data_IF_205510748586
#
_entry.id   IF_205510748586
#
_cell.length_a   1.000
_cell.length_b   1.000
_cell.length_c   1.000
_cell.angle_alpha   90.00
_cell.angle_beta   90.00
_cell.angle_gamma   90.00
#
_symmetry.space_group_name_H-M   'P 1'
#
loop_
_entity.id
_entity.type
_entity.pdbx_description
1 polymer ?
#
# COMPACT_ATOMS: atom_id res chain seq x y z
N UNK A 1 28.92 -18.96 -48.96
CA UNK A 1 28.23 -17.82 -48.74
C UNK A 1 26.53 -18.00 -48.22
N UNK A 2 25.56 -18.44 -49.03
CA UNK A 2 24.60 -18.75 -49.21
C UNK A 2 24.09 -19.81 -47.70
N UNK A 3 25.39 -21.05 -47.52
CA UNK A 3 24.91 -21.91 -46.74
C UNK A 3 24.76 -21.86 -45.52
N UNK A 4 26.22 -20.91 -45.41
CA UNK A 4 26.70 -20.09 -43.90
C UNK A 4 25.82 -19.59 -43.78
N UNK A 5 24.78 -18.39 -44.30
CA UNK A 5 23.87 -17.57 -43.96
C UNK A 5 22.66 -18.32 -43.61
N UNK A 6 22.33 -19.48 -43.68
CA UNK A 6 21.73 -20.46 -43.34
C UNK A 6 21.37 -20.38 -42.35
N UNK A 7 22.77 -21.50 -42.03
CA UNK A 7 23.27 -21.56 -40.50
C UNK A 7 23.32 -20.89 -39.31
N UNK A 8 23.60 -19.70 -39.88
CA UNK A 8 23.73 -18.53 -38.59
C UNK A 8 22.30 -18.15 -38.37
N UNK A 9 21.43 -18.48 -39.22
CA UNK A 9 19.64 -18.13 -38.86
C UNK A 9 19.30 -19.49 -38.12
N UNK A 10 19.55 -20.54 -38.48
CA UNK A 10 18.90 -21.47 -37.91
C UNK A 10 19.68 -21.68 -36.23
N UNK A 11 20.85 -21.42 -36.43
CA UNK A 11 21.26 -21.27 -35.03
C UNK A 11 20.67 -19.62 -34.23
N UNK A 12 20.60 -18.91 -34.32
CA UNK A 12 19.98 -17.63 -33.77
C UNK A 12 18.09 -18.34 -33.81
N UNK A 13 17.48 -18.63 -34.30
CA UNK A 13 16.48 -19.45 -34.47
C UNK A 13 16.19 -20.66 -33.04
N UNK A 14 17.30 -21.28 -33.05
CA UNK A 14 16.85 -22.55 -32.08
C UNK A 14 17.24 -21.92 -30.58
N UNK A 15 18.61 -20.48 -30.82
CA UNK A 15 19.08 -19.89 -29.35
C UNK A 15 17.85 -18.98 -29.01
N UNK A 16 16.67 -18.27 -29.67
CA UNK A 16 15.28 -17.69 -29.31
C UNK A 16 14.98 -19.23 -28.49
N UNK A 17 14.08 -20.19 -29.50
CA UNK A 17 13.74 -21.00 -28.97
C UNK A 17 13.76 -21.32 -27.43
N UNK A 18 15.42 -21.98 -27.32
CA UNK A 18 15.30 -22.04 -26.21
C UNK A 18 15.30 -21.21 -25.25
N UNK A 19 15.85 -19.67 -24.90
CA UNK A 19 15.21 -18.45 -24.30
C UNK A 19 14.05 -18.40 -23.91
N UNK A 20 13.07 -19.23 -24.95
CA UNK A 20 11.61 -18.81 -24.48
C UNK A 20 10.90 -20.31 -23.89
N UNK A 21 11.60 -21.01 -23.22
CA UNK A 21 11.30 -22.01 -22.94
C UNK A 21 10.38 -22.03 -21.38
N UNK A 22 9.68 -22.42 -20.89
CA UNK A 22 8.98 -22.39 -19.26
C UNK A 22 10.07 -23.48 -18.76
N UNK A 23 10.46 -23.25 -17.45
CA UNK A 23 10.94 -23.35 -16.42
C UNK A 23 10.74 -24.38 -16.15
N UNK A 24 9.06 -24.78 -15.94
CA UNK A 24 8.76 -25.90 -15.32
C UNK A 24 8.32 -26.82 -16.29
N UNK A 25 7.77 -27.14 -17.42
CA UNK A 25 7.21 -27.42 -18.73
C UNK A 25 8.23 -28.05 -19.72
N UNK A 26 9.49 -26.98 -19.68
CA UNK A 26 10.70 -27.24 -20.90
C UNK A 26 10.14 -27.11 -22.04
N UNK A 27 8.91 -26.77 -22.25
CA UNK A 27 7.85 -26.19 -23.92
C UNK A 27 8.12 -25.27 -23.70
N UNK A 28 8.02 -24.60 -25.38
CA UNK A 28 7.70 -22.88 -25.65
C UNK A 28 6.74 -22.43 -24.82
N UNK A 29 6.84 -21.07 -24.19
CA UNK A 29 5.61 -20.70 -23.57
C UNK A 29 4.41 -20.35 -24.01
N UNK A 30 3.65 -20.83 -23.61
CA UNK A 30 2.17 -20.77 -23.80
C UNK A 30 1.44 -20.13 -22.77
N UNK A 31 0.57 -18.88 -23.39
CA UNK A 31 0.31 -18.19 -22.58
C UNK A 31 0.66 -17.20 -21.26
N UNK A 32 2.36 -16.73 -21.36
CA UNK A 32 3.01 -16.35 -21.06
C UNK A 32 2.74 -15.18 -19.63
N UNK A 33 2.66 -14.99 -18.27
CA UNK A 33 3.19 -14.73 -17.62
C UNK A 33 3.80 -14.05 -16.90
N UNK A 34 4.35 -12.93 -16.88
CA UNK A 34 5.58 -12.51 -15.67
C UNK A 34 5.15 -12.37 -14.11
N UNK A 35 6.19 -12.57 -13.59
CA UNK A 35 6.10 -12.32 -12.07
C UNK A 35 7.08 -11.23 -11.40
N UNK A 36 6.08 -10.83 -10.62
CA UNK A 36 6.66 -9.03 -9.88
C UNK A 36 7.35 -9.99 -8.89
N UNK A 37 8.56 -9.52 -7.95
CA UNK A 37 9.33 -8.52 -9.07
C UNK A 37 10.28 -9.27 -9.97
N UNK A 38 10.61 -10.51 -9.46
CA UNK A 38 11.62 -10.91 -10.21
C UNK A 38 11.57 -10.96 -11.82
N UNK A 39 10.69 -10.32 -12.42
CA UNK A 39 10.25 -10.56 -13.47
C UNK A 39 10.68 -11.80 -14.50
N UNK A 40 10.33 -12.69 -13.82
CA UNK A 40 10.60 -14.27 -14.44
C UNK A 40 9.29 -14.81 -15.28
N UNK A 41 9.52 -15.39 -16.12
CA UNK A 41 8.23 -15.45 -17.33
C UNK A 41 7.84 -16.93 -17.44
N UNK A 42 6.31 -17.22 -17.16
CA UNK A 42 6.41 -19.36 -17.23
C UNK A 42 4.88 -19.14 -17.91
N UNK A 43 4.40 -20.47 -18.23
CA UNK A 43 3.10 -20.67 -18.81
C UNK A 43 1.96 -20.25 -17.77
N UNK A 44 1.16 -19.70 -17.77
CA UNK A 44 -0.41 -19.33 -16.93
C UNK A 44 -0.39 -20.40 -16.61
N UNK A 45 -0.32 -22.01 -16.91
CA UNK A 45 -0.81 -23.42 -16.45
C UNK A 45 -0.02 -24.03 -15.46
N UNK A 46 0.72 -23.22 -16.07
CA UNK A 46 2.53 -23.97 -14.61
C UNK A 46 2.34 -23.04 -13.87
N UNK A 47 1.65 -21.79 -13.36
CA UNK A 47 2.13 -20.68 -12.45
C UNK A 47 0.69 -21.45 -11.81
N UNK A 48 -0.67 -21.25 -12.35
CA UNK A 48 -1.19 -22.22 -11.60
C UNK A 48 -1.66 -23.47 -10.18
N UNK A 49 -0.94 -24.41 -11.55
CA UNK A 49 -0.49 -24.88 -10.73
C UNK A 49 0.22 -24.82 -9.68
N UNK A 50 1.45 -24.57 -9.35
CA UNK A 50 2.66 -24.31 -8.79
C UNK A 50 2.02 -23.47 -7.26
N UNK A 51 1.19 -22.48 -7.75
CA UNK A 51 0.49 -21.70 -6.70
C UNK A 51 -0.45 -22.31 -5.91
N UNK A 52 -1.05 -23.35 -6.48
CA UNK A 52 -1.80 -24.47 -5.46
C UNK A 52 -1.15 -25.41 -5.36
N UNK A 53 -0.25 -26.12 -5.29
CA UNK A 53 0.76 -27.08 -5.04
C UNK A 53 1.66 -27.08 -3.88
N UNK A 54 2.53 -26.15 -4.29
CA UNK A 54 3.99 -25.69 -3.43
C UNK A 54 3.56 -26.13 -2.07
N UNK A 55 5.02 -26.42 -1.16
CA UNK A 55 4.48 -26.27 -0.06
C UNK A 55 4.38 -24.83 0.39
N UNK A 56 3.99 -24.91 1.82
CA UNK A 56 3.74 -23.85 2.73
C UNK A 56 5.77 -23.30 2.96
N UNK A 57 5.89 -21.94 2.46
CA UNK A 57 7.17 -21.54 3.15
C UNK A 57 7.89 -22.02 4.61
N UNK A 58 8.77 -22.06 5.26
CA UNK A 58 9.27 -22.61 6.60
C UNK A 58 8.61 -21.80 7.67
N UNK A 59 7.87 -20.38 7.12
CA UNK A 59 7.53 -19.62 8.00
C UNK A 59 5.60 -20.20 8.45
N UNK A 60 5.41 -20.47 7.50
CA UNK A 60 4.00 -21.30 7.30
C UNK A 60 3.71 -22.71 8.17
N UNK A 61 4.81 -23.20 8.14
CA UNK A 61 5.05 -24.76 9.22
C UNK A 61 4.47 -24.57 10.42
N UNK A 62 3.78 -23.67 11.00
CA UNK A 62 3.41 -23.86 12.31
C UNK A 62 1.92 -23.88 12.50
N UNK A 63 1.75 -23.50 11.14
CA UNK A 63 -0.15 -23.88 11.00
C UNK A 63 -0.88 -25.09 10.94
N UNK A 64 -0.99 -25.65 11.92
CA UNK A 64 -1.88 -27.01 11.82
C UNK A 64 -3.59 -26.80 10.45
N UNK A 65 -3.20 -25.69 9.89
CA UNK A 65 -4.33 -25.82 9.24
C UNK A 65 -4.32 -27.01 7.51
N UNK A 66 -5.64 -27.30 7.15
CA UNK A 66 -5.43 -28.21 5.69
C UNK A 66 -4.49 -27.20 4.86
N UNK A 67 -3.50 -27.99 3.79
CA UNK A 67 -3.28 -27.61 3.05
C UNK A 67 -3.40 -26.98 1.30
N UNK A 68 -4.72 -27.76 1.38
CA UNK A 68 -5.48 -27.59 0.86
C UNK A 68 -6.78 -26.78 0.84
N UNK A 69 -6.95 -26.17 2.08
CA UNK A 69 -8.23 -25.17 2.03
C UNK A 69 -8.03 -23.78 1.37
N UNK A 70 -9.26 -23.57 0.74
CA UNK A 70 -9.09 -22.36 -0.28
C UNK A 70 -8.97 -21.31 0.17
N UNK A 71 -9.21 -21.03 1.47
CA UNK A 71 -8.84 -19.76 1.99
C UNK A 71 -7.10 -19.47 2.02
N UNK A 72 -6.57 -20.67 2.65
CA UNK A 72 -4.86 -20.91 2.82
C UNK A 72 -4.35 -20.82 1.13
N UNK A 73 -5.25 -21.33 0.38
CA UNK A 73 -4.19 -20.81 -1.24
C UNK A 73 -4.79 -19.77 -2.00
N UNK A 74 -5.95 -19.02 -1.48
CA UNK A 74 -5.67 -17.73 -2.19
C UNK A 74 -4.48 -17.25 -0.81
N UNK A 75 -5.00 -17.22 0.47
CA UNK A 75 -3.84 -16.11 1.26
C UNK A 75 -2.45 -16.36 1.58
N UNK A 76 -1.97 -17.30 1.53
CA UNK A 76 -0.25 -18.01 1.69
C UNK A 76 0.38 -17.22 0.55
N UNK A 77 1.86 -17.16 1.37
CA UNK A 77 3.07 -16.58 0.79
C UNK A 77 3.08 -17.78 -0.96
N UNK A 78 3.29 -16.58 -1.90
CA UNK A 78 3.73 -17.44 -3.40
C UNK A 78 4.65 -17.23 -3.55
N UNK A 79 5.84 -18.32 -4.03
CA UNK A 79 7.31 -17.88 -4.60
C UNK A 79 7.43 -18.26 -5.78
N UNK A 80 8.62 -17.46 -6.75
CA UNK A 80 9.08 -17.65 -7.90
C UNK A 80 9.73 -19.34 -7.44
N UNK A 81 9.06 -19.97 -9.06
CA UNK A 81 9.55 -21.50 -9.18
C UNK A 81 11.31 -21.40 -9.59
N UNK A 82 11.71 -20.58 -10.09
CA UNK A 82 12.70 -20.15 -10.80
C UNK A 82 13.62 -19.58 -9.71
N UNK A 83 13.58 -18.60 -8.70
CA UNK A 83 14.51 -17.93 -8.10
C UNK A 83 14.03 -17.70 -6.72
N UNK A 84 12.74 -17.80 -5.99
CA UNK A 84 12.34 -18.30 -4.95
C UNK A 84 11.95 -16.95 -4.87
N UNK A 85 11.78 -15.71 -5.34
CA UNK A 85 11.73 -14.52 -4.69
C UNK A 85 9.92 -14.11 -4.58
N UNK A 86 9.05 -13.86 -3.40
CA UNK A 86 8.08 -13.41 -3.08
C UNK A 86 7.57 -13.04 -4.11
N UNK A 87 6.35 -13.47 -4.04
CA UNK A 87 5.10 -12.53 -5.64
C UNK A 87 4.10 -12.11 -4.60
N UNK A 88 4.01 -10.45 -5.11
CA UNK A 88 2.99 -10.00 -4.42
C UNK A 88 1.96 -9.56 -4.92
N UNK A 89 2.12 -9.46 -6.30
CA UNK A 89 1.27 -9.18 -7.16
C UNK A 89 0.17 -10.08 -8.22
N UNK A 90 -0.32 -10.05 -8.42
CA UNK A 90 -1.14 -11.04 -9.66
C UNK A 90 -0.36 -11.18 -10.72
N UNK A 91 -0.16 -12.10 -11.53
CA UNK A 91 1.06 -12.59 -12.37
C UNK A 91 0.51 -11.56 -13.54
N UNK A 92 1.00 -10.78 -14.50
CA UNK A 92 0.31 -10.40 -15.70
C UNK A 92 0.61 -10.45 -16.59
N UNK A 93 0.06 -10.72 -18.42
CA UNK A 93 0.32 -11.56 -19.44
C UNK A 93 1.09 -10.96 -19.88
N UNK A 94 1.67 -11.67 -21.07
CA UNK A 94 3.09 -10.88 -21.49
C UNK A 94 3.08 -11.01 -23.22
N UNK A 95 2.33 -10.37 -23.49
CA UNK A 95 1.77 -10.71 -25.19
C UNK A 95 2.23 -10.45 -25.58
N UNK A 96 3.77 -9.23 -26.25
CA UNK A 96 4.96 -9.33 -26.65
C UNK A 96 5.32 -10.78 -26.87
N UNK A 97 6.25 -11.09 -25.78
CA UNK A 97 6.55 -13.26 -25.52
C UNK A 97 5.39 -13.73 -26.34
N UNK A 98 4.21 -13.62 -26.42
CA UNK A 98 3.17 -14.71 -26.72
C UNK A 98 3.21 -14.80 -28.56
N UNK A 99 3.32 -13.19 -28.85
CA UNK A 99 3.34 -13.01 -30.09
C UNK A 99 5.18 -13.64 -31.07
N UNK A 100 5.90 -13.53 -29.82
CA UNK A 100 7.33 -14.04 -30.68
C UNK A 100 7.32 -15.16 -30.56
N UNK A 101 6.66 -16.17 -29.80
CA UNK A 101 6.35 -18.13 -29.47
C UNK A 101 5.42 -18.33 -30.38
N UNK A 102 4.10 -17.55 -30.68
CA UNK A 102 3.53 -17.48 -31.68
C UNK A 102 3.95 -17.82 -33.19
N UNK A 103 5.20 -17.05 -33.50
CA UNK A 103 6.09 -16.81 -34.48
C UNK A 103 6.85 -18.00 -35.30
N UNK A 104 7.38 -18.34 -33.43
CA UNK A 104 8.16 -19.44 -33.84
C UNK A 104 7.61 -21.14 -33.97
N UNK A 105 6.68 -20.80 -33.02
CA UNK A 105 5.62 -22.15 -33.72
C UNK A 105 5.38 -22.14 -35.22
N UNK A 106 4.73 -20.83 -35.73
CA UNK A 106 4.43 -20.68 -37.26
C UNK A 106 5.48 -21.59 -38.37
N UNK A 107 6.52 -20.73 -38.23
CA UNK A 107 8.00 -20.90 -38.78
C UNK A 107 8.43 -22.54 -38.80
N UNK A 108 8.28 -23.14 -37.84
CA UNK A 108 8.77 -24.68 -37.43
C UNK A 108 7.94 -25.49 -37.90
N UNK A 109 6.61 -25.49 -38.61
CA UNK A 109 5.75 -25.92 -38.67
C UNK A 109 4.93 -27.33 -37.57
N UNK A 110 4.16 -27.76 -38.49
CA UNK A 110 3.27 -29.05 -37.19
C UNK A 110 3.91 -30.16 -36.71
N UNK A 111 5.49 -30.40 -37.84
CA UNK A 111 6.26 -31.48 -37.38
C UNK A 111 7.34 -31.31 -36.31
N UNK A 112 7.92 -30.23 -35.66
CA UNK A 112 9.21 -29.93 -34.61
C UNK A 112 8.85 -30.31 -33.58
N UNK A 113 7.68 -29.92 -32.79
CA UNK A 113 7.08 -29.80 -31.54
C UNK A 113 7.33 -30.85 -31.12
N UNK A 114 8.04 -31.76 -30.27
CA UNK A 114 8.05 -32.94 -29.44
C UNK A 114 6.63 -32.38 -28.66
N UNK A 115 5.46 -33.52 -28.35
CA UNK A 115 4.77 -33.40 -27.84
C UNK A 115 3.79 -32.31 -27.62
N UNK A 116 2.91 -31.95 -28.91
CA UNK A 116 1.90 -31.02 -27.85
C UNK A 116 1.31 -31.73 -26.89
N UNK A 117 1.20 -31.51 -25.73
CA UNK A 117 0.90 -32.01 -24.74
C UNK A 117 -0.52 -32.07 -24.68
N UNK A 118 -1.46 -33.00 -24.35
CA UNK A 118 -3.17 -32.97 -24.53
C UNK A 118 -3.70 -32.03 -23.23
N UNK A 119 -3.53 -30.69 -23.04
CA UNK A 119 -3.83 -29.43 -22.22
C UNK A 119 -4.32 -28.38 -23.28
N UNK A 120 -3.42 -28.52 -24.71
CA UNK A 120 -3.54 -27.61 -25.71
C UNK A 120 -4.65 -27.41 -26.27
N UNK A 121 -5.91 -28.06 -25.83
CA UNK A 121 -7.45 -27.80 -26.05
C UNK A 121 -7.99 -26.42 -25.22
N UNK A 122 -8.36 -25.76 -26.32
CA UNK A 122 -8.99 -24.75 -26.43
C UNK A 122 -10.52 -25.00 -25.48
N UNK A 123 -11.07 -26.16 -24.70
CA UNK A 123 -11.85 -26.60 -24.39
C UNK A 123 -12.43 -26.15 -23.10
N UNK A 124 -12.80 -24.95 -22.38
CA UNK A 124 -13.95 -24.70 -21.85
C UNK A 124 -13.92 -22.98 -22.22
N UNK A 125 -14.87 -22.61 -23.34
CA UNK A 125 -15.88 -21.81 -23.66
C UNK A 125 -16.95 -22.31 -22.36
N UNK A 126 -16.75 -21.65 -21.18
CA UNK A 126 -18.20 -21.47 -20.46
C UNK A 126 -17.52 -20.41 -19.66
N UNK A 127 -18.50 -19.46 -19.87
CA UNK A 127 -18.41 -17.72 -19.21
C UNK A 127 -18.77 -18.15 -17.90
N UNK A 128 -18.09 -17.72 -16.71
CA UNK A 128 -18.78 -17.37 -15.49
C UNK A 128 -17.51 -17.36 -14.17
N UNK A 129 -16.49 -16.94 -14.93
CA UNK A 129 -15.29 -16.09 -14.09
C UNK A 129 -14.79 -15.32 -14.87
N UNK A 130 -14.41 -13.66 -15.12
CA UNK A 130 -13.18 -13.49 -15.99
C UNK A 130 -12.01 -12.93 -15.47
N UNK A 131 -11.95 -13.80 -14.15
CA UNK A 131 -10.48 -13.85 -13.65
C UNK A 131 -9.91 -15.60 -13.58
N UNK A 132 -8.94 -14.97 -14.45
CA UNK A 132 -7.67 -16.30 -14.81
C UNK A 132 -7.20 -16.75 -13.43
N UNK A 133 -6.82 -15.80 -12.01
CA UNK A 133 -6.26 -16.41 -10.78
C UNK A 133 -7.36 -16.24 -9.67
N UNK A 134 -9.00 -16.38 -10.06
CA UNK A 134 -9.68 -16.91 -8.91
C UNK A 134 -9.15 -18.08 -8.12
N UNK A 135 -9.33 -17.83 -6.99
CA UNK A 135 -8.85 -18.92 -6.02
C UNK A 135 -7.70 -19.06 -5.91
N UNK A 136 -7.13 -18.44 -6.28
CA UNK A 136 -5.39 -18.30 -5.92
C UNK A 136 -4.71 -16.62 -5.56
N UNK A 137 -5.34 -15.87 -6.22
CA UNK A 137 -5.09 -14.41 -5.24
C UNK A 137 -6.47 -14.37 -4.86
N UNK A 138 -6.35 -13.04 -4.15
CA UNK A 138 -7.45 -12.80 -3.78
C UNK A 138 -8.40 -12.14 -4.58
N UNK A 139 -9.55 -11.45 -4.40
CA UNK A 139 -10.10 -10.78 -5.74
C UNK A 139 -10.21 -9.44 -5.83
N UNK A 140 -9.82 -8.68 -7.02
CA UNK A 140 -9.51 -7.10 -7.34
C UNK A 140 -11.12 -6.86 -6.81
N UNK A 141 -12.25 -7.23 -6.88
CA UNK A 141 -13.49 -6.91 -6.86
C UNK A 141 -13.77 -6.48 -5.41
N UNK A 142 -12.99 -6.87 -4.49
CA UNK A 142 -13.44 -6.31 -2.81
C UNK A 142 -13.02 -4.80 -2.46
N UNK A 143 -12.92 -3.87 -3.30
CA UNK A 143 -12.94 -2.87 -3.28
C UNK A 143 -14.23 -2.11 -3.54
N UNK A 144 -15.82 -2.39 -3.82
CA UNK A 144 -16.73 -1.84 -3.53
C UNK A 144 -16.14 -1.63 -1.85
N UNK A 145 -16.23 -0.61 -1.21
CA UNK A 145 -16.78 0.47 0.23
C UNK A 145 -18.11 -0.81 0.27
N UNK A 146 -18.08 -1.41 1.36
CA UNK A 146 -18.84 -1.69 2.35
C UNK A 146 -19.07 0.15 2.83
N UNK A 147 -19.76 0.73 2.51
CA UNK A 147 -20.67 1.58 3.15
C UNK A 147 -21.48 0.88 3.69
N UNK A 148 -21.16 0.27 4.76
CA UNK A 148 -22.46 0.00 6.28
C UNK A 148 -22.93 1.40 6.19
N UNK A 149 -24.12 1.53 5.57
CA UNK A 149 -25.52 2.30 6.17
C UNK A 149 -25.21 1.85 7.46
N UNK A 150 -24.13 3.17 8.19
CA UNK A 150 -24.51 3.27 9.72
C UNK A 150 -25.59 3.65 9.59
N UNK A 151 -26.68 3.46 10.14
CA UNK A 151 -28.26 3.63 10.95
C UNK A 151 -27.30 4.19 12.17
N UNK A 152 -27.23 5.48 11.92
CA UNK A 152 -26.91 6.87 12.81
C UNK A 152 -28.47 6.96 13.80
N UNK A 153 -28.26 6.18 14.69
CA UNK A 153 -29.11 6.37 16.33
C UNK A 153 -29.14 7.80 16.52
N UNK A 154 -30.18 8.57 16.03
CA UNK A 154 -30.03 9.94 16.06
C UNK A 154 -29.84 10.77 16.99
N UNK A 155 -29.15 10.86 17.73
CA UNK A 155 -29.16 11.82 19.16
C UNK A 155 -27.52 11.89 18.82
N UNK A 156 -26.52 11.78 17.86
CA UNK A 156 -24.86 12.06 18.45
C UNK A 156 -24.95 13.23 17.42
N UNK A 157 -25.71 13.44 16.62
CA UNK A 157 -25.74 14.74 15.51
C UNK A 157 -26.62 15.89 15.65
N UNK A 158 -26.23 16.71 17.25
CA UNK A 158 -27.04 17.61 17.26
C UNK A 158 -26.18 18.47 17.84
N UNK A 159 -24.98 18.17 18.29
CA UNK A 159 -23.69 19.29 18.45
C UNK A 159 -22.93 20.08 17.50
N UNK A 160 -22.76 19.44 16.20
CA UNK A 160 -21.99 20.31 15.14
C UNK A 160 -22.39 21.00 14.27
N UNK A 161 -24.11 21.12 14.10
CA UNK A 161 -24.66 21.77 13.54
C UNK A 161 -26.14 22.69 13.69
N UNK A 162 -25.50 23.81 14.22
CA UNK A 162 -26.43 25.05 14.00
C UNK A 162 -26.37 25.94 12.90
N UNK A 163 -27.93 25.87 12.08
CA UNK A 163 -27.69 26.84 11.17
C UNK A 163 -28.05 28.07 11.90
N UNK A 164 -27.24 28.88 11.18
CA UNK A 164 -27.59 30.40 11.14
C UNK A 164 -29.22 30.66 10.60
N UNK A 165 -30.23 31.02 11.11
CA UNK A 165 -31.77 31.28 10.54
C UNK A 165 -31.47 32.63 10.80
N UNK A 166 -31.27 33.16 9.50
CA UNK A 166 -31.29 34.16 9.05
C UNK A 166 -32.94 35.26 8.62
N UNK A 167 -33.92 35.29 10.15
CA UNK A 167 -35.16 36.05 9.43
C UNK A 167 -35.58 36.10 11.26
N UNK A 168 -35.66 37.36 11.75
CA UNK A 168 -37.13 38.10 12.12
C UNK A 168 -36.99 39.59 12.28
N UNK A 169 -37.30 40.60 11.66
CA UNK A 169 -37.52 41.94 12.41
C UNK A 169 -38.64 41.85 13.09
N UNK A 170 -37.88 42.64 14.78
CA UNK A 170 -39.06 43.06 15.33
C UNK A 170 -38.75 44.58 16.09
N UNK A 171 -39.03 45.59 15.86
CA UNK A 171 -38.95 46.88 16.36
C UNK A 171 -38.20 46.64 17.95
N UNK A 172 -36.93 48.01 17.62
CA UNK A 172 -36.81 49.30 18.91
C UNK A 172 -38.31 49.44 19.82
N UNK A 173 -37.42 49.02 21.25
CA UNK A 173 -37.33 50.44 21.92
C UNK A 173 -35.60 50.32 22.80
N UNK A 174 -35.80 51.45 23.53
CA UNK A 174 -34.12 51.73 23.84
C UNK A 174 -34.08 51.46 25.24
N UNK A 175 -32.93 51.32 25.88
CA UNK A 175 -32.69 51.78 27.23
C UNK A 175 -31.05 51.77 26.85
N UNK A 176 -30.43 53.15 27.14
CA UNK A 176 -29.19 53.20 27.93
C UNK A 176 -29.11 52.70 28.72
N UNK A 177 -27.98 51.78 29.21
CA UNK A 177 -27.04 51.78 30.26
C UNK A 177 -25.40 50.78 29.87
N UNK A 178 -24.37 51.74 29.55
CA UNK A 178 -23.09 51.37 29.71
C UNK A 178 -22.77 50.52 30.23
N UNK A 179 -22.21 49.49 29.52
CA UNK A 179 -21.03 48.12 29.66
C UNK A 179 -19.97 48.25 28.89
N UNK A 180 -19.13 48.50 28.79
CA UNK A 180 -17.43 48.34 28.40
C UNK A 180 -17.14 47.06 28.27
N UNK A 181 -17.48 46.47 27.06
CA UNK A 181 -17.35 44.93 26.72
C UNK A 181 -15.91 45.39 25.95
N UNK A 182 -14.87 45.20 27.06
CA UNK A 182 -13.51 44.71 26.60
C UNK A 182 -13.53 43.61 25.20
N UNK A 183 -12.55 44.33 24.37
CA UNK A 183 -12.42 43.25 23.59
C UNK A 183 -11.43 42.04 23.80
N UNK A 184 -11.91 40.94 24.11
CA UNK A 184 -11.28 39.83 24.31
C UNK A 184 -10.50 39.67 23.25
N UNK A 185 -9.47 39.79 23.08
CA UNK A 185 -7.93 39.72 22.76
C UNK A 185 -8.15 38.42 22.59
N UNK A 186 -8.12 37.40 21.78
CA UNK A 186 -8.38 35.84 21.89
C UNK A 186 -6.82 35.45 22.04
N UNK A 187 -6.78 34.95 23.29
CA UNK A 187 -4.94 34.65 23.94
C UNK A 187 -4.99 33.36 22.64
N UNK A 188 -5.45 32.83 21.93
CA UNK A 188 -4.82 31.56 21.55
C UNK A 188 -3.80 31.99 20.49
N UNK A 189 -3.11 32.92 20.08
CA UNK A 189 -1.93 33.67 19.12
C UNK A 189 -0.87 32.97 20.21
N UNK A 190 -0.79 32.96 21.84
CA UNK A 190 0.47 32.46 21.95
C UNK A 190 0.17 31.38 23.01
N UNK A 191 -0.10 30.37 22.38
CA UNK A 191 0.11 28.49 22.99
C UNK A 191 1.07 28.18 22.41
N UNK A 192 2.00 27.64 23.35
CA UNK A 192 3.48 27.11 22.95
C UNK A 192 3.55 25.98 22.27
N UNK A 193 4.03 25.52 21.44
CA UNK A 193 4.34 24.46 20.52
C UNK A 193 5.15 23.48 21.70
N UNK A 194 4.44 22.22 21.63
CA UNK A 194 4.75 20.90 22.40
C UNK A 194 5.37 19.66 21.76
N UNK A 195 5.85 18.91 22.12
CA UNK A 195 6.11 17.35 21.59
C UNK A 195 4.32 16.83 21.17
N UNK A 196 4.53 16.20 20.35
CA UNK A 196 3.20 15.32 20.01
C UNK A 196 3.37 14.29 21.18
N UNK A 197 1.99 13.95 21.24
CA UNK A 197 2.05 12.94 22.23
C UNK A 197 1.20 11.65 21.28
N UNK A 198 1.34 10.35 21.95
CA UNK A 198 0.64 9.07 21.19
C UNK A 198 -1.04 9.51 20.98
N UNK A 199 -1.35 9.19 19.93
CA UNK A 199 -2.67 8.86 19.29
C UNK A 199 -2.99 7.38 18.90
N UNK A 200 -4.58 7.50 18.83
CA UNK A 200 -5.10 6.12 18.34
C UNK A 200 -4.72 6.29 17.18
N UNK A 201 -4.54 4.77 16.48
CA UNK A 201 -4.96 4.55 14.64
C UNK A 201 -6.75 5.89 14.06
N UNK A 202 -6.42 6.52 13.26
CA UNK A 202 -7.36 7.08 13.01
C UNK A 202 -8.36 6.62 11.90
N UNK A 203 -8.03 5.70 10.94
CA UNK A 203 -8.27 5.20 9.74
C UNK A 203 -8.52 3.28 10.04
N UNK A 204 -9.65 2.96 9.92
CA UNK A 204 -9.90 1.67 10.03
C UNK A 204 -9.10 0.58 8.51
N UNK A 205 -8.42 0.26 9.12
CA UNK A 205 -7.42 -1.07 7.65
C UNK A 205 -7.20 -2.72 8.09
N UNK A 206 -8.33 -3.52 7.84
CA UNK A 206 -8.37 -4.93 8.02
C UNK A 206 -6.85 -4.83 7.61
N UNK A 207 -5.90 -5.32 8.39
CA UNK A 207 -4.86 -6.33 8.54
C UNK A 207 -4.92 -7.54 7.41
N UNK A 208 -4.19 -7.21 6.39
CA UNK A 208 -4.53 -8.65 5.49
C UNK A 208 -2.84 -9.74 6.09
N UNK A 209 -3.03 -10.61 5.73
CA UNK A 209 -1.91 -12.01 6.73
C UNK A 209 -0.98 -11.75 5.78
N UNK A 210 -0.59 -10.58 4.84
CA UNK A 210 0.26 -10.82 3.66
C UNK A 210 1.56 -9.21 4.53
N UNK A 211 0.87 -8.36 5.11
CA UNK A 211 1.16 -7.33 5.37
C UNK A 211 1.57 -7.36 6.55
N UNK A 212 3.19 -7.24 6.85
CA UNK A 212 3.77 -6.93 8.04
C UNK A 212 3.43 -5.81 9.31
N UNK A 213 3.13 -6.32 10.43
CA UNK A 213 2.85 -5.52 11.71
C UNK A 213 2.67 -4.33 11.78
N UNK A 214 3.98 -3.84 11.14
CA UNK A 214 4.42 -1.98 11.02
C UNK A 214 3.76 -1.67 9.75
N UNK A 215 3.80 -2.77 8.76
CA UNK A 215 2.44 -1.81 7.12
C UNK A 215 1.02 -1.53 7.98
N UNK A 216 0.72 -2.49 8.70
CA UNK A 216 -0.76 -2.47 9.03
C UNK A 216 -1.09 -1.29 9.96
N UNK A 217 0.36 -0.99 10.41
CA UNK A 217 0.32 -0.39 11.63
C UNK A 217 -0.10 1.31 11.09
N UNK A 218 1.27 1.46 9.96
CA UNK A 218 1.37 2.79 9.41
C UNK A 218 0.10 3.18 8.60
N UNK A 219 -0.45 2.14 7.99
CA UNK A 219 -1.87 2.03 7.31
C UNK A 219 -3.14 2.57 8.21
N UNK A 220 -3.37 1.71 9.29
CA UNK A 220 -4.60 1.92 10.16
C UNK A 220 -4.16 3.93 10.69
N UNK A 221 -2.59 4.14 10.61
CA UNK A 221 -2.15 5.86 10.52
C UNK A 221 -1.97 7.02 10.06
N UNK A 222 -3.70 6.12 8.73
CA UNK A 222 -3.09 7.43 7.79
C UNK A 222 -2.20 6.73 6.45
N UNK A 223 -1.02 6.91 6.21
CA UNK A 223 -0.50 6.42 5.34
C UNK A 223 -0.60 5.82 4.09
N UNK A 224 -0.11 5.86 3.13
CA UNK A 224 -0.31 5.63 1.91
C UNK A 224 0.63 4.21 1.25
N UNK A 225 0.25 3.22 0.72
CA UNK A 225 1.59 2.34 0.07
C UNK A 225 2.40 2.96 -0.74
N UNK A 226 1.77 3.94 -0.93
CA UNK A 226 3.46 4.65 -2.25
C UNK A 226 3.80 5.90 -1.10
N UNK A 227 3.14 6.31 -0.25
CA UNK A 227 3.95 7.05 1.09
C UNK A 227 5.19 6.28 1.74
N UNK A 228 4.68 4.60 2.06
CA UNK A 228 5.36 3.97 2.84
C UNK A 228 6.60 3.40 2.13
N UNK A 229 6.74 3.52 0.80
CA UNK A 229 7.28 2.63 0.16
C UNK A 229 8.45 3.61 -1.10
N UNK A 230 7.60 4.91 -1.24
CA UNK A 230 8.65 6.06 -1.61
C UNK A 230 9.88 6.88 -0.46
N UNK A 231 9.35 7.21 0.93
CA UNK A 231 9.91 7.82 1.80
C UNK A 231 10.61 6.63 2.89
N UNK A 232 10.47 5.58 2.90
CA UNK A 232 10.82 4.50 3.53
C UNK A 232 10.40 4.60 5.16
N UNK A 233 9.26 4.74 4.95
CA UNK A 233 8.52 5.03 6.35
C UNK A 233 8.39 3.92 7.39
N UNK A 234 8.69 4.14 8.74
CA UNK A 234 8.69 3.39 9.79
C UNK A 234 7.55 3.72 11.14
N UNK A 235 7.18 2.76 11.64
CA UNK A 235 6.41 3.11 12.69
C UNK A 235 6.90 2.37 14.03
N UNK A 236 6.40 3.28 15.25
CA UNK A 236 6.80 2.57 16.32
C UNK A 236 6.18 3.10 17.09
N UNK A 237 5.79 2.89 18.49
CA UNK A 237 4.92 3.28 19.59
C UNK A 237 5.46 4.71 20.60
N UNK A 238 6.96 4.50 20.67
CA UNK A 238 7.71 5.73 21.28
C UNK A 238 7.60 6.96 20.10
N UNK A 239 7.83 6.56 18.84
CA UNK A 239 8.74 7.41 18.39
C UNK A 239 7.68 7.98 17.01
N UNK A 240 6.72 7.77 17.21
CA UNK A 240 5.39 7.57 16.17
C UNK A 240 6.09 7.39 14.80
N UNK A 241 4.81 7.72 13.36
CA UNK A 241 5.48 8.08 12.07
C UNK A 241 6.82 8.53 11.86
N UNK A 242 8.11 7.72 10.90
CA UNK A 242 8.93 8.89 10.75
C UNK A 242 9.14 8.17 9.19
N UNK A 243 9.45 9.43 8.54
CA UNK A 243 9.52 9.99 7.46
C UNK A 243 10.96 9.87 6.65
N UNK A 244 11.69 9.28 5.75
CA UNK A 244 13.55 9.73 5.36
C UNK A 244 13.27 10.55 3.96
N UNK A 245 13.67 11.49 3.95
CA UNK A 245 14.34 12.33 2.57
C UNK A 245 15.58 12.46 3.02
N UNK A 246 15.98 12.72 1.91
CA UNK A 246 17.88 12.92 0.88
C UNK A 246 17.67 14.70 1.06
N UNK A 247 17.37 15.89 1.03
CA UNK A 247 17.11 16.49 1.13
C UNK A 247 15.94 17.53 1.85
N UNK A 248 16.14 18.95 2.40
CA UNK A 248 14.93 19.55 2.66
C UNK A 248 14.23 20.45 1.95
N UNK A 249 14.81 20.85 0.90
CA UNK A 249 14.55 21.78 -0.28
C UNK A 249 13.26 21.38 -1.02
N UNK A 250 11.86 21.72 -1.12
CA UNK A 250 10.88 20.99 -1.01
C UNK A 250 10.54 21.25 -2.96
N UNK A 251 11.68 21.88 -3.75
CA UNK A 251 11.48 21.90 -5.21
C UNK A 251 12.17 20.93 -5.73
N UNK A 252 12.79 20.06 -4.61
CA UNK A 252 14.18 19.34 -5.33
C UNK A 252 13.29 17.65 -5.81
N UNK A 253 13.81 17.08 -6.76
CA UNK A 253 13.13 16.07 -6.96
C UNK A 253 13.17 14.57 -6.07
N UNK A 254 12.16 14.09 -5.70
CA UNK A 254 11.58 12.85 -5.05
C UNK A 254 12.66 11.79 -5.34
N UNK A 255 13.98 11.56 -4.24
CA UNK A 255 14.63 10.48 -4.46
C UNK A 255 13.62 9.30 -3.46
N UNK A 256 13.16 8.29 -3.97
CA UNK A 256 12.75 6.97 -3.46
C UNK A 256 13.76 6.90 -2.26
N UNK A 257 13.77 6.32 -1.20
CA UNK A 257 13.84 5.88 -0.05
C UNK A 257 14.91 4.37 -0.61
N UNK A 258 16.52 4.18 -0.41
CA UNK A 258 17.10 3.02 -0.55
C UNK A 258 17.67 2.44 0.71
N UNK A 259 16.96 1.19 1.51
CA UNK A 259 17.95 0.83 2.42
C UNK A 259 19.31 0.42 2.32
N UNK A 260 19.95 0.70 1.52
CA UNK A 260 21.39 0.98 0.98
C UNK A 260 22.60 1.64 1.31
N UNK A 261 21.43 3.36 1.11
CA UNK A 261 21.77 4.64 1.29
C UNK A 261 21.81 4.83 2.38
N UNK A 262 22.36 4.85 3.87
CA UNK A 262 22.41 5.40 4.94
C UNK A 262 22.78 6.58 4.81
N UNK A 263 23.86 7.20 4.34
CA UNK A 263 24.76 8.42 4.32
C UNK A 263 23.44 9.61 4.01
N UNK A 264 23.45 10.58 4.98
CA UNK A 264 22.50 11.69 4.89
C UNK A 264 21.31 12.07 4.58
N UNK A 265 21.03 10.80 4.79
CA UNK A 265 19.15 10.62 5.23
C UNK A 265 18.55 11.71 6.28
N UNK A 266 17.76 12.21 6.44
CA UNK A 266 16.98 13.20 7.15
C UNK A 266 16.06 12.64 7.57
N UNK A 267 15.88 12.41 9.01
CA UNK A 267 14.43 11.57 9.16
C UNK A 267 13.74 12.96 9.71
N UNK A 268 12.66 12.92 9.74
CA UNK A 268 11.10 13.86 9.57
C UNK A 268 10.56 12.35 11.08
N UNK A 269 9.86 12.93 11.64
CA UNK A 269 9.16 12.16 12.54
C UNK A 269 7.55 13.09 12.49
N UNK A 270 6.32 12.94 11.47
CA UNK A 270 5.27 13.22 11.50
C UNK A 270 4.50 13.08 12.72
N UNK A 271 4.53 12.71 14.00
CA UNK A 271 3.37 12.53 15.50
C UNK A 271 2.97 10.83 15.15
N UNK A 272 1.65 10.58 15.33
CA UNK A 272 0.93 9.10 15.34
C UNK A 272 -0.07 8.76 14.53
N UNK A 273 -0.41 9.88 13.93
CA UNK A 273 -1.60 10.02 12.88
C UNK A 273 -0.69 10.99 11.48
N UNK A 274 -1.31 10.70 10.27
CA UNK A 274 -1.35 11.79 9.26
C UNK A 274 -2.53 11.71 8.52
N UNK A 275 -2.75 12.81 7.77
CA UNK A 275 -4.29 13.10 7.33
C UNK A 275 -3.60 13.60 5.96
N UNK A 276 -4.23 12.75 4.97
CA UNK A 276 -4.25 13.31 3.29
C UNK A 276 -5.06 14.25 2.81
N UNK A 277 -4.74 14.81 2.28
CA UNK A 277 -5.91 15.45 1.31
C UNK A 277 -6.88 14.26 0.51
N UNK A 278 -7.80 14.37 -0.16
CA UNK A 278 -8.31 13.19 -0.86
C UNK A 278 -7.50 13.69 -1.93
N UNK A 279 -7.27 12.34 -2.97
CA UNK A 279 -6.34 11.87 -3.88
C UNK A 279 -4.47 12.39 -3.56
N UNK A 280 -4.17 13.07 -2.42
CA UNK A 280 -2.85 12.83 -2.25
C UNK A 280 -2.66 11.51 -1.39
N UNK A 281 -1.40 10.87 -2.64
CA UNK A 281 -0.78 9.69 -2.26
C UNK A 281 0.79 9.80 -0.92
N UNK A 282 0.72 10.84 -0.73
CA UNK A 282 1.62 10.91 0.50
C UNK A 282 2.70 12.10 0.26
N UNK A 283 2.54 12.40 -0.94
CA UNK A 283 3.76 13.32 -1.56
C UNK A 283 3.52 14.87 -1.55
N UNK A 284 2.22 15.33 -1.62
CA UNK A 284 1.55 16.33 -1.32
C UNK A 284 1.69 17.00 -0.28
N UNK A 285 1.34 15.98 0.55
CA UNK A 285 1.44 16.38 2.22
C UNK A 285 3.33 16.70 2.63
N UNK A 286 4.15 15.59 2.19
CA UNK A 286 5.68 15.83 2.86
C UNK A 286 6.19 17.02 2.47
N UNK A 287 5.60 17.24 1.06
CA UNK A 287 6.44 18.59 0.51
C UNK A 287 5.75 19.70 1.23
N UNK A 288 4.00 19.65 1.58
CA UNK A 288 3.60 20.87 2.33
C UNK A 288 4.37 21.12 3.97
N UNK A 289 4.79 19.89 4.04
CA UNK A 289 5.63 19.64 5.06
C UNK A 289 6.90 20.14 5.89
N UNK A 290 8.07 20.13 4.33
CA UNK A 290 8.79 20.89 3.78
C UNK A 290 8.47 21.99 3.31
N UNK A 291 7.39 22.78 2.90
CA UNK A 291 7.37 24.35 2.66
C UNK A 291 7.44 25.11 4.44
N UNK A 292 6.36 24.19 4.97
CA UNK A 292 6.06 24.42 6.80
C UNK A 292 7.44 24.90 7.23
N UNK A 293 8.01 23.32 7.10
CA UNK A 293 9.04 24.21 8.07
C UNK A 293 10.17 24.68 8.07
N UNK A 294 10.56 25.12 6.26
CA UNK A 294 11.63 26.33 5.88
C UNK A 294 10.16 27.92 5.96
N UNK A 295 8.88 27.66 6.30
CA UNK A 295 8.25 29.24 6.52
C UNK A 295 8.06 29.64 8.23
N UNK A 296 7.40 27.80 8.53
CA UNK A 296 7.65 28.11 10.41
C UNK A 296 8.02 27.36 10.93
N UNK A 297 9.71 27.33 10.91
CA UNK A 297 10.58 26.42 11.82
C UNK A 297 10.06 26.52 13.32
N UNK A 298 9.60 26.92 13.93
CA UNK A 298 8.60 27.15 15.59
C UNK A 298 7.77 25.71 15.78
N UNK A 299 6.99 25.65 14.64
CA UNK A 299 6.52 24.35 14.65
C UNK A 299 7.29 22.51 14.79
N UNK A 300 8.39 23.04 14.52
CA UNK A 300 9.80 21.71 14.29
C UNK A 300 10.57 21.96 15.44
N UNK A 301 11.06 20.58 16.02
CA UNK A 301 12.62 20.53 17.10
C UNK A 301 13.06 19.80 15.81
N UNK A 302 14.84 20.80 15.64
CA UNK A 302 15.47 19.85 15.04
C UNK A 302 16.89 19.27 16.07
N UNK A 303 16.92 18.28 15.59
CA UNK A 303 18.28 17.86 16.21
C UNK A 303 19.32 17.07 15.46
N UNK A 304 20.71 17.43 15.72
CA UNK A 304 21.68 16.49 15.14
C UNK A 304 22.23 15.23 15.44
N UNK A 305 22.23 13.83 15.34
CA UNK A 305 23.05 12.88 16.03
C UNK A 305 23.74 12.20 14.63
N UNK A 306 25.04 12.11 15.28
CA UNK A 306 25.90 10.88 14.72
C UNK A 306 25.91 11.10 12.79
N UNK A 307 25.46 12.09 12.82
CA UNK A 307 25.43 12.85 11.16
C UNK A 307 24.38 12.54 10.69
N UNK A 308 23.14 11.88 11.29
CA UNK A 308 21.93 12.22 10.49
C UNK A 308 21.33 13.23 11.28
N UNK A 309 20.31 13.99 10.24
CA UNK A 309 19.21 15.20 10.67
C UNK A 309 18.24 14.96 11.50
N UNK A 310 17.60 14.98 12.87
CA UNK A 310 16.42 14.88 12.99
C UNK A 310 15.29 15.38 13.01
N UNK A 311 14.20 15.75 12.54
CA UNK A 311 13.16 16.78 12.62
C UNK A 311 12.07 16.55 13.31
N UNK A 312 11.57 17.19 14.30
CA UNK A 312 10.19 16.64 14.63
C UNK A 312 8.94 17.96 14.86
N UNK A 313 8.23 17.10 14.30
CA UNK A 313 6.59 18.10 14.22
C UNK A 313 5.92 17.85 15.32
N UNK A 314 5.99 19.66 15.96
CA UNK A 314 5.63 19.70 16.98
C UNK A 314 3.51 20.21 16.82
N UNK A 315 2.78 20.22 17.72
CA UNK A 315 1.60 20.48 18.01
C UNK A 315 1.39 21.72 19.08
N UNK A 316 0.31 21.98 18.63
CA UNK A 316 0.13 23.09 19.99
C UNK A 316 -0.25 22.35 21.17
N UNK A 317 -0.08 23.31 22.06
CA UNK A 317 -0.35 22.13 23.77
C UNK A 317 -2.14 22.03 23.90
N UNK A 318 -2.94 23.26 23.28
CA UNK A 318 -4.51 23.09 23.54
C UNK A 318 -4.80 21.72 22.44
N UNK A 319 -4.05 21.87 21.90
CA UNK A 319 -4.66 20.33 20.71
C UNK A 319 -4.05 18.77 22.19
N UNK A 320 -3.35 19.29 22.41
CA UNK A 320 -3.09 17.98 23.45
C UNK A 320 -4.00 18.26 24.62
N UNK A 321 -4.40 18.95 25.24
CA UNK A 321 -5.50 19.06 26.63
C UNK A 321 -6.92 18.54 25.92
N UNK A 322 -7.12 18.96 24.68
CA UNK A 322 -8.69 18.62 24.41
C UNK A 322 -8.65 17.09 24.39
N UNK A 323 -7.26 16.59 23.76
CA UNK A 323 -7.26 15.19 23.47
C UNK A 323 -7.02 14.23 25.16
N UNK A 324 -6.35 15.07 26.19
CA UNK A 324 -6.11 14.20 27.54
C UNK A 324 -7.29 14.03 28.38
N UNK A 325 -8.39 14.20 28.05
CA UNK A 325 -9.48 14.12 28.64
C UNK A 325 -10.59 12.76 27.95
N UNK A 326 -9.80 12.60 26.75
CA UNK A 326 -10.28 10.91 26.53
C UNK A 326 -9.22 10.22 26.56
N UNK A 327 -9.58 8.91 27.90
CA UNK A 327 -8.88 8.25 28.23
C UNK A 327 -8.74 7.22 27.66
N UNK A 328 -8.28 7.08 26.27
CA UNK A 328 -8.23 6.03 25.87
C UNK A 328 -6.79 5.29 25.86
N UNK A 329 -6.27 4.93 26.64
CA UNK A 329 -5.32 3.98 26.97
C UNK A 329 -5.09 2.76 26.07
N UNK A 330 -4.16 2.77 24.66
CA UNK A 330 -3.70 1.94 24.51
C UNK A 330 -4.93 0.76 23.81
N UNK A 331 -4.83 1.65 22.32
CA UNK A 331 -5.84 1.29 21.38
C UNK A 331 -5.49 0.33 19.93
N UNK A 332 -3.99 -0.15 20.21
CA UNK A 332 -3.81 -1.20 19.43
C UNK A 332 -3.70 -2.50 19.76
N UNK A 333 -4.76 -2.64 20.87
CA UNK A 333 -5.12 -3.87 21.45
C UNK A 333 -7.12 -3.98 21.20
N UNK A 334 -7.72 -2.89 20.77
CA UNK A 334 -9.13 -2.81 20.43
C UNK A 334 -9.76 -3.47 18.83
N UNK A 335 -8.54 -3.31 18.07
CA UNK A 335 -8.81 -3.40 16.69
C UNK A 335 -9.01 -4.98 16.45
N UNK A 336 -7.80 -5.86 17.08
CA UNK A 336 -8.56 -7.15 17.08
C UNK A 336 -9.22 -8.06 17.76
N UNK A 337 -9.90 -7.56 18.88
CA UNK A 337 -10.75 -8.29 19.46
C UNK A 337 -12.43 -8.01 19.11
N UNK A 338 -12.54 -7.66 17.89
CA UNK A 338 -14.11 -7.59 17.35
C UNK A 338 -14.55 -8.84 16.55
N UNK A 339 -13.56 -9.51 16.10
CA UNK A 339 -13.36 -10.63 15.42
C UNK A 339 -14.65 -12.15 16.53
N UNK A 340 -14.72 -11.93 17.75
CA UNK A 340 -14.92 -12.92 18.67
C UNK A 340 -16.42 -12.51 19.26
N UNK A 341 -17.40 -11.60 18.96
CA UNK A 341 -18.30 -11.23 19.73
C UNK A 341 -19.40 -11.51 19.14
N UNK A 342 -19.10 -11.68 17.59
CA UNK A 342 -20.66 -11.83 16.26
C UNK A 342 -20.61 -13.13 16.27
N UNK A 343 -20.43 -14.26 16.63
CA UNK A 343 -20.77 -15.51 16.32
C UNK A 343 -20.87 -16.55 17.67
#
# INVERSE_FOLDING_TARGET
MLKTKSQQKDEILNAIETSLQCQICMELLFKPYALSPCGHILCLSCLQEWFRKAPPSAEDMEIDEDINDPEFIIHRQKSCPCCRAVIFDRPVPVFLVKSVTSMLIKAKGPGHTAASPLWRTDGTSLAVSDDVWKGIFPDDAYEEEEEEEYDYDDEVVRWFTAPYDDSDEYESYGSDEDESMGELEDDTDNTPYVPAIWEPPTVYYRARTRHSLEFTHMMRRGCTREMIHTYGMTYTHEEGLVAHVYTLDPDAEVIPYRADDTQNIIRIFLGWNVVLEPRDHGHGFLNQLLIDYREHPERFSTHRLDGTLDIKKLVREDDIQAMSDDNTTDSEYWHDNRIDSDF
#
